data_IF_864661657711
#
_entry.id   IF_864661657711
#
_cell.length_a   1.000
_cell.length_b   1.000
_cell.length_c   1.000
_cell.angle_alpha   90.00
_cell.angle_beta   90.00
_cell.angle_gamma   90.00
#
_symmetry.space_group_name_H-M   'P 1'
#
loop_
_entity.id
_entity.type
_entity.pdbx_description
1 polymer ?
#
# COMPACT_ATOMS: atom_id res chain seq x y z
N UNK A 1 -48.13 94.93 -14.16
CA UNK A 1 -48.48 92.91 -14.17
C UNK A 1 -47.46 93.18 -15.14
N UNK A 2 -46.40 92.65 -14.28
CA UNK A 2 -44.76 92.20 -14.75
C UNK A 2 -44.58 91.06 -14.32
N UNK A 3 -44.05 90.35 -16.06
CA UNK A 3 -44.00 88.64 -15.27
C UNK A 3 -42.48 88.30 -15.69
N UNK A 4 -42.03 88.07 -14.60
CA UNK A 4 -40.47 87.83 -14.25
C UNK A 4 -40.53 86.44 -15.00
N UNK A 5 -39.39 86.23 -16.03
CA UNK A 5 -39.13 84.43 -16.75
C UNK A 5 -37.84 84.58 -15.82
N UNK A 6 -38.20 82.92 -15.11
CA UNK A 6 -36.85 82.72 -15.11
C UNK A 6 -36.29 81.20 -15.63
N UNK A 7 -35.40 81.55 -16.03
CA UNK A 7 -34.22 80.44 -16.99
C UNK A 7 -33.75 79.68 -15.93
N UNK A 8 -33.95 78.01 -16.37
CA UNK A 8 -33.12 77.40 -15.59
C UNK A 8 -32.11 76.87 -16.19
N UNK A 9 -31.32 76.27 -15.69
CA UNK A 9 -30.21 75.89 -16.22
C UNK A 9 -30.35 74.12 -15.88
N UNK A 10 -29.98 73.14 -17.60
CA UNK A 10 -29.89 72.04 -16.83
C UNK A 10 -28.67 71.78 -16.67
N UNK A 11 -28.22 70.43 -15.89
CA UNK A 11 -26.51 69.96 -15.72
C UNK A 11 -26.30 69.17 -16.71
N UNK A 12 -24.98 68.66 -17.41
CA UNK A 12 -24.50 68.05 -18.18
C UNK A 12 -24.80 66.53 -17.86
N UNK A 13 -24.39 65.49 -19.04
CA UNK A 13 -25.03 64.17 -18.35
C UNK A 13 -23.26 63.72 -18.30
N UNK A 14 -23.52 62.82 -16.84
CA UNK A 14 -22.83 62.09 -16.75
C UNK A 14 -21.93 61.04 -17.47
N UNK A 15 -20.31 60.99 -17.48
CA UNK A 15 -19.86 60.27 -18.33
C UNK A 15 -20.27 58.51 -18.07
N UNK A 16 -20.01 57.50 -18.64
CA UNK A 16 -20.18 56.27 -18.89
C UNK A 16 -18.97 56.11 -17.72
N UNK A 17 -19.25 55.08 -17.28
CA UNK A 17 -18.23 54.25 -16.66
C UNK A 17 -17.37 53.59 -17.12
N UNK A 18 -15.83 53.32 -17.11
CA UNK A 18 -14.69 52.57 -17.93
C UNK A 18 -15.20 50.96 -17.84
N UNK A 19 -15.29 50.07 -19.04
CA UNK A 19 -15.39 48.64 -18.78
C UNK A 19 -14.74 47.94 -17.51
N UNK A 20 -15.23 46.83 -17.38
CA UNK A 20 -14.99 45.86 -16.48
C UNK A 20 -13.65 45.70 -16.37
N UNK A 21 -12.56 45.40 -15.69
CA UNK A 21 -11.43 44.56 -16.18
C UNK A 21 -11.48 42.87 -16.32
N UNK A 22 -11.00 42.26 -17.51
CA UNK A 22 -11.27 41.14 -17.47
C UNK A 22 -10.67 40.32 -15.45
N UNK A 23 -11.77 39.58 -15.22
CA UNK A 23 -11.04 38.47 -14.37
C UNK A 23 -10.16 37.30 -14.95
N UNK A 24 -9.32 37.33 -14.37
CA UNK A 24 -8.31 36.00 -14.54
C UNK A 24 -8.84 34.64 -14.69
N UNK A 25 -9.69 33.93 -15.13
CA UNK A 25 -9.51 32.71 -15.06
C UNK A 25 -8.76 31.85 -13.73
N UNK A 26 -9.04 31.17 -12.56
CA UNK A 26 -8.03 30.93 -11.63
C UNK A 26 -7.55 29.38 -12.73
N UNK A 27 -6.13 29.32 -12.63
CA UNK A 27 -5.50 28.32 -13.65
C UNK A 27 -6.01 26.71 -11.91
N UNK A 28 -6.45 25.68 -13.06
CA UNK A 28 -6.40 24.78 -12.27
C UNK A 28 -5.85 23.98 -11.37
N UNK A 29 -5.67 24.42 -9.72
CA UNK A 29 -4.73 23.47 -9.03
C UNK A 29 -4.77 22.26 -9.02
N UNK A 30 -3.62 21.64 -9.51
CA UNK A 30 -3.07 20.01 -9.80
C UNK A 30 -3.67 19.53 -8.42
N UNK A 31 -4.40 18.45 -8.77
CA UNK A 31 -4.81 17.73 -7.43
C UNK A 31 -3.68 16.64 -7.14
N UNK A 32 -3.38 17.24 -5.87
CA UNK A 32 -2.14 16.29 -5.12
C UNK A 32 -2.13 14.59 -5.00
N UNK A 33 -3.67 14.37 -4.82
CA UNK A 33 -3.79 12.58 -4.92
C UNK A 33 -4.04 12.25 -6.19
N UNK A 34 -3.63 12.86 -7.25
CA UNK A 34 -4.02 12.31 -8.21
C UNK A 34 -2.13 11.14 -8.73
N UNK A 35 -2.47 9.91 -8.93
CA UNK A 35 -1.48 9.38 -8.73
C UNK A 35 -0.33 9.18 -9.91
N UNK A 36 -0.85 9.90 -10.74
CA UNK A 36 -0.08 9.84 -12.38
C UNK A 36 1.37 11.80 -11.72
N UNK A 37 0.70 12.49 -11.04
CA UNK A 37 1.21 13.44 -10.49
C UNK A 37 2.10 12.86 -9.23
N UNK A 38 1.83 12.22 -8.21
CA UNK A 38 2.52 11.42 -7.41
C UNK A 38 3.76 10.64 -8.46
N UNK A 39 3.51 10.05 -9.23
CA UNK A 39 4.61 9.18 -9.95
C UNK A 39 5.66 9.88 -10.45
N UNK A 40 5.25 11.27 -11.30
CA UNK A 40 5.76 11.84 -11.63
C UNK A 40 6.96 12.86 -10.94
N UNK A 41 6.82 13.36 -9.77
CA UNK A 41 7.08 14.28 -9.11
C UNK A 41 7.65 13.50 -7.80
N UNK A 42 7.27 12.54 -7.02
CA UNK A 42 7.84 11.50 -5.72
C UNK A 42 9.05 10.66 -6.04
N UNK A 43 9.41 10.32 -5.15
CA UNK A 43 10.73 9.55 -5.01
C UNK A 43 10.62 8.10 -5.06
N UNK A 44 10.71 7.17 -6.25
CA UNK A 44 10.77 5.31 -6.18
C UNK A 44 10.88 4.68 -5.24
N UNK A 45 10.33 4.06 -4.79
CA UNK A 45 10.94 2.78 -3.54
C UNK A 45 10.08 1.83 -4.17
N UNK A 46 11.55 0.66 -4.72
CA UNK A 46 11.91 0.03 -5.53
C UNK A 46 11.87 -1.68 -4.72
N UNK A 47 11.31 -2.47 -5.16
CA UNK A 47 11.81 -4.02 -4.53
C UNK A 47 11.41 -4.39 -6.02
N UNK A 48 12.57 -5.51 -6.20
CA UNK A 48 12.06 -6.18 -7.79
C UNK A 48 12.00 -5.20 -8.63
N UNK A 49 10.86 -5.97 -9.47
CA UNK A 49 10.38 -5.28 -10.74
C UNK A 49 8.94 -4.58 -10.33
N UNK A 50 8.98 -4.00 -9.30
CA UNK A 50 8.00 -3.37 -8.51
C UNK A 50 8.11 -2.21 -7.96
N UNK A 51 7.88 -0.98 -8.24
CA UNK A 51 8.08 0.44 -7.76
C UNK A 51 6.54 1.20 -7.44
N UNK A 52 6.85 1.76 -5.65
CA UNK A 52 5.71 2.19 -5.80
C UNK A 52 6.23 3.70 -5.88
N UNK A 53 5.60 5.15 -5.48
CA UNK A 53 6.49 6.66 -5.53
C UNK A 53 5.84 6.87 -4.17
N UNK A 54 7.00 7.35 -3.31
CA UNK A 54 6.59 8.12 -2.61
C UNK A 54 6.32 9.98 -2.86
N UNK A 55 5.41 10.64 -2.33
CA UNK A 55 5.21 12.13 -2.65
C UNK A 55 6.09 12.73 -1.95
N UNK A 56 7.43 12.43 -1.85
CA UNK A 56 8.22 13.26 -0.64
C UNK A 56 9.56 13.29 -1.61
N UNK A 57 9.97 14.62 -2.57
CA UNK A 57 10.96 14.59 -3.67
C UNK A 57 12.28 14.40 -2.63
N UNK A 58 13.49 13.37 -3.57
CA UNK A 58 14.68 13.59 -2.85
C UNK A 58 14.55 12.56 -1.73
N UNK A 59 13.84 11.91 -1.09
CA UNK A 59 13.61 10.65 0.04
C UNK A 59 14.77 10.09 -0.31
N UNK A 60 15.60 9.69 0.76
CA UNK A 60 16.55 8.63 1.01
C UNK A 60 15.79 7.38 0.85
N UNK A 61 16.24 6.42 0.18
CA UNK A 61 15.57 5.45 -0.07
C UNK A 61 16.77 3.88 0.47
N UNK A 62 16.69 3.00 0.88
CA UNK A 62 17.96 1.62 0.97
C UNK A 62 16.90 0.94 0.38
N UNK A 63 17.77 0.39 -0.63
CA UNK A 63 17.82 -1.32 -0.55
C UNK A 63 18.30 -2.25 0.13
N UNK A 64 17.46 -2.86 0.88
CA UNK A 64 18.00 -3.98 1.47
C UNK A 64 18.45 -5.13 0.41
N UNK A 65 19.85 -6.01 1.08
CA UNK A 65 20.30 -7.27 0.52
C UNK A 65 18.82 -8.40 0.13
N UNK A 66 18.04 -8.39 0.46
CA UNK A 66 16.77 -9.28 0.27
C UNK A 66 16.17 -9.18 -0.84
N UNK A 67 16.40 -7.64 -1.20
CA UNK A 67 15.73 -6.85 -2.40
C UNK A 67 14.26 -6.11 -1.84
N UNK A 68 14.16 -5.98 -0.77
CA UNK A 68 13.21 -5.31 -0.12
C UNK A 68 13.50 -4.00 0.24
N UNK A 69 12.96 -2.70 0.29
CA UNK A 69 13.33 -1.21 0.35
C UNK A 69 12.57 -0.72 1.77
N UNK A 70 13.59 0.07 2.43
CA UNK A 70 12.91 0.99 3.49
C UNK A 70 13.41 2.49 2.99
N UNK A 71 12.65 3.06 3.81
CA UNK A 71 12.31 4.54 3.78
C UNK A 71 12.20 5.45 5.30
N UNK A 72 12.69 6.40 5.83
CA UNK A 72 12.25 7.19 7.07
C UNK A 72 11.18 8.22 6.27
N UNK A 73 9.52 8.04 6.36
CA UNK A 73 8.81 8.86 5.77
C UNK A 73 8.24 10.05 6.50
N UNK A 74 7.71 11.12 6.47
CA UNK A 74 6.96 12.03 7.39
C UNK A 74 5.64 11.49 7.31
N UNK A 75 4.53 12.11 8.08
CA UNK A 75 3.24 12.42 8.09
C UNK A 75 2.98 12.70 6.98
N UNK A 76 1.77 12.25 6.59
CA UNK A 76 1.04 13.05 5.10
C UNK A 76 1.29 12.76 4.22
N UNK A 77 1.90 11.49 3.44
CA UNK A 77 3.25 11.19 2.53
C UNK A 77 2.01 10.59 1.84
N UNK A 78 1.56 10.47 0.62
CA UNK A 78 1.31 9.46 -0.54
C UNK A 78 1.57 8.69 -0.92
N UNK A 79 1.51 7.37 -1.21
CA UNK A 79 2.33 6.56 -1.63
C UNK A 79 1.08 6.38 -3.27
N UNK A 80 1.79 6.32 -4.03
CA UNK A 80 1.30 5.12 -5.48
C UNK A 80 1.98 4.20 -5.44
N UNK A 81 1.05 3.64 -5.94
CA UNK A 81 1.06 2.17 -6.50
C UNK A 81 1.71 2.21 -8.72
N UNK A 82 2.36 1.26 -9.11
CA UNK A 82 2.76 1.18 -10.21
C UNK A 82 1.30 1.79 -11.26
N UNK A 83 1.47 2.30 -12.50
CA UNK A 83 0.44 2.03 -13.05
C UNK A 83 -0.16 0.87 -13.68
N UNK A 84 -1.19 0.91 -13.62
CA UNK A 84 -2.25 -1.01 -14.12
C UNK A 84 -2.51 -1.27 -12.85
N UNK A 85 -1.35 -1.04 -11.65
CA UNK A 85 -2.19 -1.46 -10.36
C UNK A 85 -2.95 -1.15 -9.16
N UNK A 86 -3.88 -1.80 -8.51
CA UNK A 86 -3.95 -1.11 -6.96
C UNK A 86 -2.82 -1.45 -6.14
N UNK A 87 -3.55 -0.53 -4.93
CA UNK A 87 -2.64 -0.35 -3.86
C UNK A 87 -3.99 -0.42 -2.59
N UNK A 88 -3.79 -1.16 -1.80
CA UNK A 88 -5.59 -1.41 -0.64
C UNK A 88 -4.66 -1.03 0.68
N UNK A 89 -4.93 -0.26 1.56
CA UNK A 89 -4.84 -0.10 2.98
C UNK A 89 -5.32 -1.24 3.84
N UNK A 90 -4.72 -1.81 4.91
CA UNK A 90 -5.29 -2.72 5.45
C UNK A 90 -5.89 -2.39 6.28
N UNK A 91 -6.82 -3.12 7.35
CA UNK A 91 -7.35 -2.62 9.04
C UNK A 91 -5.73 -2.56 10.09
N UNK A 92 -4.95 -3.49 9.68
CA UNK A 92 -3.79 -3.46 10.53
C UNK A 92 -2.61 -2.48 10.12
N UNK A 93 -3.17 -1.18 9.72
CA UNK A 93 -1.99 -0.51 8.95
C UNK A 93 -0.68 -1.06 7.68
N UNK A 94 -0.69 -2.46 6.95
CA UNK A 94 -0.15 -2.71 6.73
C UNK A 94 -0.92 -2.18 5.00
N UNK A 95 -0.32 -2.41 3.79
CA UNK A 95 -0.87 -2.69 2.69
C UNK A 95 -0.40 -3.36 1.84
N UNK A 96 -1.29 -3.59 0.16
CA UNK A 96 -1.19 -4.46 -0.21
C UNK A 96 -1.44 -4.17 -1.94
N UNK A 97 -0.72 -4.10 -2.64
CA UNK A 97 -0.79 -4.00 -3.94
C UNK A 97 -0.47 -4.77 -4.83
N UNK A 98 -1.85 -5.05 -5.81
CA UNK A 98 -2.39 -6.21 -6.55
C UNK A 98 -2.44 -5.26 -8.21
N UNK A 99 -2.56 -6.45 -9.10
CA UNK A 99 -2.46 -6.69 -10.01
C UNK A 99 -3.93 -6.40 -10.67
N UNK A 100 -4.26 -6.34 -11.82
CA UNK A 100 -5.91 -6.12 -12.26
C UNK A 100 -6.92 -7.28 -12.24
N UNK A 101 -6.03 -8.13 -12.16
CA UNK A 101 -6.96 -9.93 -11.54
C UNK A 101 -6.88 -9.80 -9.97
N UNK A 102 -6.25 -8.60 -8.95
CA UNK A 102 -6.71 -9.31 -8.17
C UNK A 102 -5.96 -9.86 -7.30
N UNK A 103 -4.52 -10.71 -7.44
CA UNK A 103 -3.57 -11.57 -7.32
C UNK A 103 -2.16 -9.99 -6.78
N UNK A 104 -1.79 -10.82 -5.86
CA UNK A 104 -0.89 -10.24 -4.72
C UNK A 104 0.77 -9.80 -5.93
N UNK A 105 0.62 -8.40 -5.71
CA UNK A 105 2.21 -8.13 -6.36
C UNK A 105 3.19 -7.98 -5.31
N UNK A 106 2.55 -6.73 -4.03
CA UNK A 106 3.85 -6.32 -3.43
C UNK A 106 3.03 -6.27 -1.70
N UNK A 107 3.43 -6.06 -1.19
CA UNK A 107 3.46 -5.41 0.25
C UNK A 107 4.47 -4.37 1.37
N UNK A 108 3.33 -3.42 1.64
CA UNK A 108 3.96 -2.79 2.68
C UNK A 108 3.82 -2.90 4.01
N UNK A 109 4.67 -2.29 4.67
CA UNK A 109 4.32 -2.55 6.55
C UNK A 109 5.23 -1.58 6.90
N UNK A 110 4.88 -0.28 7.81
CA UNK A 110 5.32 0.14 8.41
C UNK A 110 5.52 0.32 9.93
N UNK A 111 6.79 0.94 10.68
CA UNK A 111 7.23 0.59 11.75
C UNK A 111 7.24 2.63 12.33
N UNK A 112 6.51 2.34 13.64
CA UNK A 112 5.84 1.55 14.50
C UNK A 112 4.74 0.53 13.87
N UNK A 113 4.72 -0.34 14.09
CA UNK A 113 2.89 -1.13 13.22
C UNK A 113 1.78 -0.15 14.13
N UNK A 114 1.06 -0.93 13.17
CA UNK A 114 -0.34 0.16 12.83
C UNK A 114 -0.08 1.38 12.96
N UNK A 115 0.68 2.30 12.50
CA UNK A 115 0.76 3.42 11.83
C UNK A 115 -0.06 3.36 10.58
N UNK A 116 -1.36 4.14 10.89
CA UNK A 116 -2.22 4.17 9.60
C UNK A 116 -2.15 4.68 8.23
N UNK A 117 -2.28 3.89 7.46
CA UNK A 117 -2.11 3.71 6.17
C UNK A 117 -3.70 4.01 5.77
N UNK A 118 -4.23 5.24 4.95
CA UNK A 118 -5.41 5.48 5.16
C UNK A 118 -5.21 5.85 3.43
N UNK A 119 -6.81 4.71 3.06
CA UNK A 119 -6.75 4.77 1.84
C UNK A 119 -7.56 5.88 1.29
N UNK A 120 -6.52 6.75 -0.04
CA UNK A 120 -7.56 7.47 -0.63
C UNK A 120 -7.80 7.50 -2.00
N UNK A 121 -7.20 6.59 -2.49
CA UNK A 121 -8.37 5.90 -4.46
C UNK A 121 -7.81 4.64 -4.33
N UNK A 122 -7.67 4.00 -5.42
CA UNK A 122 -7.57 2.49 -6.02
C UNK A 122 -6.27 2.73 -6.13
N UNK A 123 -5.76 3.45 -6.76
CA UNK A 123 -3.67 3.56 -6.71
C UNK A 123 -2.65 4.27 -5.44
N UNK A 124 -3.67 4.83 -5.01
CA UNK A 124 -3.11 5.44 -3.73
C UNK A 124 -3.56 5.62 -2.69
N UNK A 125 -2.60 5.07 -1.66
CA UNK A 125 -2.60 5.13 -0.07
C UNK A 125 -2.17 6.67 0.75
N UNK A 126 -2.23 7.06 1.80
CA UNK A 126 -1.98 7.62 2.59
C UNK A 126 -0.97 8.00 4.14
N UNK A 127 -0.02 8.32 4.37
CA UNK A 127 0.55 7.65 6.01
C UNK A 127 0.66 8.92 6.67
N UNK A 128 -0.55 8.63 7.88
CA UNK A 128 -1.06 9.47 8.56
C UNK A 128 -0.13 10.00 9.72
N UNK A 129 0.83 9.15 9.71
CA UNK A 129 1.85 9.41 11.03
C UNK A 129 3.06 8.72 10.43
N UNK A 130 4.12 10.01 10.66
CA UNK A 130 5.66 9.54 10.54
C UNK A 130 6.13 8.20 10.86
N UNK A 131 6.42 7.43 9.62
CA UNK A 131 6.47 5.84 9.83
C UNK A 131 8.31 5.40 9.04
N UNK A 132 8.79 4.46 9.31
CA UNK A 132 9.71 3.98 8.57
C UNK A 132 9.23 2.51 7.67
N UNK A 133 8.66 2.66 6.35
CA UNK A 133 8.18 1.76 5.31
C UNK A 133 8.77 0.81 5.42
N UNK A 134 8.73 -0.53 4.59
CA UNK A 134 9.42 -1.42 4.35
C UNK A 134 8.32 -2.01 3.66
N UNK A 135 9.05 -2.42 2.02
CA UNK A 135 8.33 -2.20 1.06
C UNK A 135 9.07 -3.94 0.32
N UNK A 136 8.36 -4.58 0.11
CA UNK A 136 8.50 -5.63 -0.76
C UNK A 136 7.70 -6.62 -1.61
N UNK A 137 8.61 -6.84 -3.14
CA UNK A 137 7.56 -7.80 -3.81
C UNK A 137 7.91 -9.40 -3.08
N UNK A 138 8.64 -9.66 -2.08
CA UNK A 138 8.86 -11.39 -1.76
C UNK A 138 8.37 -11.53 -1.03
N UNK A 139 7.26 -12.24 -0.70
CA UNK A 139 7.94 -12.81 0.83
C UNK A 139 8.06 -14.27 0.68
N UNK A 140 7.81 -14.85 -0.23
CA UNK A 140 8.54 -15.97 0.18
C UNK A 140 9.52 -16.32 -0.69
N UNK A 141 10.63 -16.89 0.15
CA UNK A 141 12.08 -16.79 -0.91
C UNK A 141 12.15 -18.25 -1.34
N UNK A 142 12.10 -18.97 -0.96
CA UNK A 142 11.66 -20.55 -1.30
C UNK A 142 10.41 -21.46 -0.88
N UNK A 143 10.00 -22.12 -1.69
CA UNK A 143 9.28 -23.41 -1.14
C UNK A 143 9.35 -24.45 -1.98
N UNK A 144 9.84 -25.86 -0.81
CA UNK A 144 10.73 -27.20 -1.70
C UNK A 144 9.63 -28.05 -0.99
N UNK A 145 9.14 -29.01 -1.97
CA UNK A 145 8.69 -29.95 -1.54
C UNK A 145 9.62 -31.59 -0.66
N UNK A 146 9.73 -31.90 0.31
CA UNK A 146 10.40 -33.21 0.29
C UNK A 146 9.98 -34.42 1.23
N UNK A 147 10.43 -35.09 2.14
CA UNK A 147 10.16 -35.68 3.50
C UNK A 147 10.27 -35.09 4.55
N UNK A 148 9.24 -35.17 6.07
CA UNK A 148 9.63 -35.16 7.00
C UNK A 148 9.42 -35.90 7.52
N UNK A 149 9.31 -36.00 8.95
CA UNK A 149 9.17 -36.90 10.08
C UNK A 149 7.54 -37.96 9.88
N UNK A 150 6.56 -37.38 9.48
CA UNK A 150 5.55 -38.22 8.83
C UNK A 150 5.48 -38.35 7.27
N UNK A 151 6.02 -37.99 6.89
CA UNK A 151 5.86 -37.91 5.02
C UNK A 151 5.73 -36.59 4.78
N UNK A 152 5.44 -36.17 3.12
CA UNK A 152 5.36 -35.27 2.59
C UNK A 152 5.13 -34.13 3.27
N UNK A 153 6.39 -33.53 3.21
CA UNK A 153 6.42 -31.95 3.76
C UNK A 153 6.74 -30.21 2.58
N UNK A 154 6.00 -29.62 2.58
CA UNK A 154 6.61 -28.34 2.05
C UNK A 154 7.28 -27.41 2.78
N UNK A 155 8.69 -27.48 2.72
CA UNK A 155 9.71 -26.09 3.38
C UNK A 155 9.25 -25.11 2.97
N UNK A 156 8.32 -24.15 3.56
CA UNK A 156 8.77 -22.65 3.09
C UNK A 156 9.78 -21.67 3.85
N UNK A 157 10.32 -20.95 3.07
CA UNK A 157 11.60 -20.08 3.68
C UNK A 157 10.97 -18.28 3.39
N UNK A 158 10.19 -18.04 4.11
CA UNK A 158 9.66 -17.00 4.53
C UNK A 158 10.92 -16.11 4.31
N UNK A 159 10.76 -14.76 3.83
CA UNK A 159 11.25 -12.94 3.81
C UNK A 159 11.72 -12.62 5.58
N UNK A 160 12.33 -11.82 5.22
CA UNK A 160 12.55 -10.71 6.64
C UNK A 160 11.19 -9.68 6.75
N UNK A 161 10.63 -9.76 5.60
CA UNK A 161 9.59 -8.78 5.96
C UNK A 161 8.40 -9.75 6.21
N UNK A 162 8.03 -10.67 5.68
CA UNK A 162 6.97 -11.76 5.54
C UNK A 162 6.88 -11.76 7.61
N UNK A 163 8.21 -12.15 7.96
CA UNK A 163 8.13 -12.44 9.54
C UNK A 163 8.01 -11.42 10.29
N UNK A 164 8.19 -9.93 9.90
CA UNK A 164 7.44 -9.36 10.53
C UNK A 164 5.55 -9.07 11.07
N UNK A 165 5.38 -10.01 10.12
CA UNK A 165 3.63 -10.54 10.14
C UNK A 165 2.63 -9.57 9.64
N UNK A 166 1.34 -9.38 9.54
CA UNK A 166 0.65 -8.74 9.26
C UNK A 166 -0.34 -9.53 7.98
N UNK A 167 -1.58 -8.46 7.80
CA UNK A 167 -2.61 -9.17 6.55
C UNK A 167 -1.97 -8.93 5.48
N UNK A 168 -1.23 -7.98 5.61
CA UNK A 168 0.01 -7.80 4.09
C UNK A 168 0.86 -8.93 3.87
N UNK A 169 1.38 -9.41 4.87
CA UNK A 169 2.27 -10.83 5.11
C UNK A 169 1.24 -11.68 4.70
N UNK A 170 0.25 -12.34 5.55
CA UNK A 170 -0.21 -13.45 4.87
C UNK A 170 -0.96 -13.59 3.61
N UNK A 171 -1.82 -12.50 3.18
CA UNK A 171 -1.68 -12.74 1.78
C UNK A 171 -0.52 -13.14 1.24
N UNK A 172 0.27 -12.55 0.89
CA UNK A 172 1.70 -12.04 0.43
C UNK A 172 2.48 -13.44 0.41
N UNK A 173 2.26 -14.19 1.75
CA UNK A 173 2.86 -15.80 1.63
C UNK A 173 1.85 -16.60 1.13
N UNK A 174 0.93 -16.60 1.63
CA UNK A 174 0.25 -17.45 0.44
C UNK A 174 -0.40 -17.72 -0.50
N UNK A 175 -0.47 -16.35 -1.56
CA UNK A 175 -0.41 -16.20 -2.51
C UNK A 175 0.97 -16.60 -3.61
N UNK A 176 1.96 -16.35 -2.78
CA UNK A 176 3.64 -17.17 -3.13
C UNK A 176 3.76 -18.32 -2.94
N UNK A 177 3.28 -18.78 -2.07
CA UNK A 177 3.28 -20.03 -2.04
C UNK A 177 2.48 -21.26 -2.91
N UNK A 178 1.54 -20.44 -3.14
CA UNK A 178 0.52 -21.52 -4.16
C UNK A 178 1.15 -21.00 -5.43
N UNK A 179 1.83 -20.44 -5.70
CA UNK A 179 2.41 -20.06 -7.11
C UNK A 179 3.67 -20.79 -7.30
N UNK A 180 3.99 -21.23 -5.96
CA UNK A 180 5.29 -21.87 -6.12
C UNK A 180 4.85 -23.09 -6.13
N UNK A 181 4.43 -23.66 -5.97
CA UNK A 181 3.56 -25.00 -5.18
C UNK A 181 2.11 -24.89 -5.04
N UNK A 182 1.36 -25.41 -6.20
CA UNK A 182 0.08 -24.94 -6.76
C UNK A 182 -1.08 -26.42 -5.84
N UNK A 183 -0.45 -27.29 -6.02
CA UNK A 183 -0.45 -28.46 -5.19
C UNK A 183 -0.93 -28.37 -3.60
N UNK A 184 -0.30 -27.28 -2.93
CA UNK A 184 -0.33 -26.68 -1.57
C UNK A 184 -1.96 -26.18 -0.89
N UNK A 185 -2.58 -25.80 -2.36
CA UNK A 185 -3.62 -24.91 -2.13
C UNK A 185 -5.03 -25.96 -1.27
N UNK A 186 -4.72 -25.83 -0.07
CA UNK A 186 -6.13 -26.35 0.64
C UNK A 186 -5.87 -25.56 1.92
N UNK A 187 -7.32 -25.57 2.61
CA UNK A 187 -7.33 -25.02 3.87
C UNK A 187 -6.50 -25.05 4.85
N UNK A 188 -6.21 -26.99 5.03
CA UNK A 188 -5.15 -27.00 6.45
C UNK A 188 -3.92 -26.84 5.99
N UNK A 189 -3.20 -26.32 5.00
CA UNK A 189 -1.70 -26.03 4.37
C UNK A 189 -1.94 -24.32 5.05
N UNK A 190 -2.62 -23.74 4.40
CA UNK A 190 -2.92 -22.27 4.46
C UNK A 190 -2.93 -21.90 6.39
N UNK A 191 -3.92 -22.70 6.99
CA UNK A 191 -4.14 -22.45 8.02
C UNK A 191 -2.59 -22.94 9.29
N UNK A 192 -1.75 -24.13 7.96
CA UNK A 192 -0.52 -24.24 8.98
C UNK A 192 0.41 -23.01 8.91
N UNK A 193 0.61 -22.71 7.98
CA UNK A 193 1.01 -21.45 7.23
C UNK A 193 1.10 -20.34 8.46
N UNK A 194 -0.15 -19.75 8.29
CA UNK A 194 -0.67 -18.44 8.99
C UNK A 194 0.07 -18.65 10.88
N UNK A 195 -0.80 -20.05 11.30
CA UNK A 195 0.10 -20.45 12.42
C UNK A 195 1.47 -20.25 12.20
N UNK A 196 1.77 -20.56 11.77
CA UNK A 196 3.39 -20.59 11.61
C UNK A 196 4.31 -19.34 11.99
N UNK A 197 3.39 -18.06 10.85
CA UNK A 197 3.97 -16.88 10.88
C UNK A 197 3.65 -15.91 12.67
N UNK A 198 2.72 -16.79 13.21
CA UNK A 198 2.33 -16.14 14.54
C UNK A 198 3.19 -16.83 15.78
N UNK A 199 3.36 -17.91 15.37
CA UNK A 199 3.87 -18.40 16.61
C UNK A 199 4.96 -19.10 16.39
N UNK A 200 6.16 -19.07 15.52
CA UNK A 200 7.29 -19.38 14.75
C UNK A 200 8.28 -18.63 13.90
N UNK A 201 8.17 -17.20 13.94
CA UNK A 201 8.97 -16.13 12.80
C UNK A 201 10.39 -16.86 13.18
N UNK A 202 10.99 -17.12 13.70
CA UNK A 202 12.44 -17.17 13.93
C UNK A 202 12.85 -18.43 13.49
N UNK A 203 11.81 -19.68 12.91
CA UNK A 203 12.09 -20.71 12.32
C UNK A 203 12.72 -20.24 11.03
N UNK A 204 13.93 -21.38 10.33
CA UNK A 204 14.61 -21.03 9.27
C UNK A 204 13.64 -21.69 8.32
N UNK A 205 12.88 -22.11 8.41
CA UNK A 205 11.74 -23.00 7.13
C UNK A 205 10.53 -23.03 8.09
N UNK A 206 9.00 -23.12 7.40
CA UNK A 206 7.91 -23.17 8.15
C UNK A 206 7.43 -24.66 7.09
N UNK A 207 7.64 -25.71 7.98
CA UNK A 207 6.63 -26.92 7.14
C UNK A 207 5.11 -27.46 7.36
N UNK A 208 4.59 -26.76 5.43
CA UNK A 208 3.26 -27.78 5.74
C UNK A 208 2.86 -28.71 5.40
N UNK A 209 2.44 -29.88 5.91
CA UNK A 209 2.22 -31.01 5.71
C UNK A 209 0.69 -30.86 5.44
N UNK A 210 0.41 -31.67 4.36
CA UNK A 210 -1.00 -32.18 3.56
C UNK A 210 -1.77 -33.23 4.52
N UNK A 211 -0.78 -34.01 4.98
CA UNK A 211 -1.37 -35.33 5.50
C UNK A 211 -1.75 -34.97 6.86
N UNK A 212 -1.39 -33.90 7.65
CA UNK A 212 -2.12 -33.20 8.45
C UNK A 212 -3.50 -33.04 8.62
N UNK A 213 -4.00 -33.64 10.04
CA UNK A 213 -5.49 -33.14 9.50
C UNK A 213 -5.54 -31.71 9.67
N UNK A 214 -7.26 -31.28 9.15
CA UNK A 214 -7.93 -30.50 9.62
C UNK A 214 -8.91 -30.02 10.71
N UNK A 215 -7.89 -28.68 11.39
CA UNK A 215 -8.23 -28.53 12.96
C UNK A 215 -8.91 -27.23 12.62
N UNK A 216 -9.20 -26.53 14.10
CA UNK A 216 -10.00 -25.24 13.98
C UNK A 216 -8.51 -24.69 14.96
N UNK A 217 -8.71 -23.16 14.37
CA UNK A 217 -7.63 -22.77 15.11
C UNK A 217 -6.93 -22.74 16.54
N UNK A 218 -7.75 -22.94 17.44
CA UNK A 218 -7.48 -23.01 18.73
C UNK A 218 -6.93 -23.92 18.75
N UNK A 219 -7.17 -25.37 18.10
CA UNK A 219 -6.22 -26.72 18.36
C UNK A 219 -5.08 -26.73 17.72
N UNK A 220 -4.81 -26.19 16.47
CA UNK A 220 -4.12 -25.65 15.55
C UNK A 220 -3.08 -24.96 16.10
N UNK A 221 -3.49 -24.06 17.45
CA UNK A 221 -2.63 -23.90 18.23
C UNK A 221 -1.96 -24.15 19.42
N UNK A 222 -2.89 -25.06 19.92
CA UNK A 222 -2.37 -25.88 20.56
C UNK A 222 -1.78 -27.02 20.46
N UNK A 223 -1.78 -27.58 18.96
CA UNK A 223 -0.88 -28.65 19.03
C UNK A 223 0.43 -28.01 18.28
N UNK A 224 0.76 -26.60 18.38
CA UNK A 224 1.92 -25.46 17.80
C UNK A 224 2.31 -25.66 16.59
N UNK A 225 1.30 -25.71 16.11
CA UNK A 225 1.22 -25.29 14.29
C UNK A 225 1.88 -26.80 13.32
N UNK A 226 1.12 -27.67 14.14
CA UNK A 226 1.21 -29.20 14.13
C UNK A 226 0.61 -30.14 13.97
N UNK A 227 -1.04 -30.20 14.00
CA UNK A 227 -1.62 -30.83 14.35
C UNK A 227 -1.72 -32.46 14.49
#
# INVERSE_FOLDING_TARGET
MAALVLVGCSPDPAAPPPPASPSATPTPTADPTDPTLIRTTGTPVTSGAVTLTASVPGLAVTADPDGSARATVPSGVLIAAPEGLTIAALTDGTAVVRDGAGAFVAGLTTDPWGSALAQVGPEVVRLDAAADLWFTAVAVESAVWGEAEGGRSLAVTPSAWARARGLAAQEGLWAQVVALAPDADTPGMQAQLECHELGAPDKATWNLEPWRPEVDAIEMIRERCNP
#
